data_IF_070748679340
#
_entry.id   IF_070748679340
#
_cell.length_a   1.000
_cell.length_b   1.000
_cell.length_c   1.000
_cell.angle_alpha   90.00
_cell.angle_beta   90.00
_cell.angle_gamma   90.00
#
_symmetry.space_group_name_H-M   'P 1'
#
loop_
_entity.id
_entity.type
_entity.pdbx_description
1 polymer ?
#
# COMPACT_ATOMS: atom_id res chain seq x y z
N UNK A 1 25.61 -32.13 19.79
CA UNK A 1 25.33 -31.26 21.07
C UNK A 1 24.64 -30.14 20.03
N UNK A 2 24.76 -30.05 19.07
CA UNK A 2 24.18 -28.90 18.12
C UNK A 2 22.95 -28.90 17.66
N UNK A 3 22.27 -29.94 17.49
CA UNK A 3 20.62 -29.78 16.78
C UNK A 3 19.82 -29.25 17.41
N UNK A 4 19.98 -28.90 19.12
CA UNK A 4 19.00 -28.86 19.67
C UNK A 4 18.63 -26.93 19.59
N UNK A 5 19.51 -26.51 18.79
CA UNK A 5 19.87 -24.42 18.97
C UNK A 5 19.06 -23.96 17.93
N UNK A 6 18.59 -25.12 16.67
CA UNK A 6 18.02 -24.92 15.00
C UNK A 6 16.82 -24.83 14.96
N UNK A 7 15.98 -25.45 16.44
CA UNK A 7 14.41 -25.31 16.09
C UNK A 7 13.87 -24.58 16.23
N UNK A 8 13.13 -23.47 15.64
CA UNK A 8 11.90 -22.34 15.62
C UNK A 8 11.63 -22.35 17.20
N UNK A 9 10.97 -23.69 18.21
CA UNK A 9 10.48 -23.18 19.17
C UNK A 9 11.30 -22.95 20.43
N UNK A 10 13.07 -23.55 20.29
CA UNK A 10 14.04 -23.92 20.99
C UNK A 10 14.20 -22.48 22.31
N UNK A 11 13.82 -22.63 23.50
CA UNK A 11 14.25 -21.26 24.18
C UNK A 11 13.04 -20.11 23.99
N UNK A 12 12.07 -20.71 23.17
CA UNK A 12 10.53 -19.58 23.04
C UNK A 12 9.61 -20.07 23.89
N UNK A 13 9.28 -19.02 24.74
CA UNK A 13 8.19 -19.70 25.69
C UNK A 13 6.94 -20.01 25.08
N UNK A 14 5.74 -20.77 25.76
CA UNK A 14 4.90 -21.16 25.07
C UNK A 14 3.50 -20.06 24.41
N UNK A 15 3.56 -19.28 24.95
CA UNK A 15 2.35 -18.00 24.38
C UNK A 15 3.04 -17.09 23.50
N UNK A 16 4.86 -17.10 22.95
CA UNK A 16 5.36 -16.07 22.84
C UNK A 16 5.29 -16.18 21.27
N UNK A 17 4.02 -15.71 20.41
CA UNK A 17 3.85 -16.34 18.93
C UNK A 17 4.88 -15.39 18.02
N UNK A 18 4.85 -13.75 18.64
CA UNK A 18 6.07 -13.33 17.69
C UNK A 18 7.49 -13.61 17.38
N UNK A 19 7.97 -14.04 18.83
CA UNK A 19 9.15 -14.58 18.61
C UNK A 19 9.65 -15.82 18.07
N UNK A 20 8.20 -16.71 18.09
CA UNK A 20 8.52 -17.91 17.22
C UNK A 20 8.03 -17.90 15.89
N UNK A 21 7.59 -16.38 15.45
CA UNK A 21 6.95 -16.46 13.64
C UNK A 21 8.83 -15.77 13.20
N UNK A 22 9.06 -15.03 14.24
CA UNK A 22 10.50 -14.57 13.87
C UNK A 22 11.57 -15.62 13.02
N UNK A 23 11.62 -16.31 14.25
CA UNK A 23 12.62 -18.21 13.78
C UNK A 23 11.99 -18.89 13.00
N UNK A 24 10.99 -18.67 12.68
CA UNK A 24 10.59 -19.54 11.43
C UNK A 24 10.66 -18.56 10.20
N UNK A 25 10.79 -17.67 10.12
CA UNK A 25 11.20 -16.65 9.21
C UNK A 25 12.68 -16.43 8.88
N UNK A 26 13.46 -16.33 9.37
CA UNK A 26 14.82 -16.24 9.55
C UNK A 26 15.63 -17.42 10.07
N UNK A 27 14.90 -18.47 10.41
CA UNK A 27 15.72 -19.88 11.19
C UNK A 27 16.15 -20.41 9.50
N UNK A 28 17.05 -21.74 9.87
CA UNK A 28 17.35 -22.15 8.96
C UNK A 28 17.92 -23.66 9.63
N UNK A 29 16.90 -24.75 9.08
CA UNK A 29 18.30 -25.90 9.64
C UNK A 29 19.10 -26.72 8.48
N UNK A 30 20.39 -27.13 8.91
CA UNK A 30 21.46 -27.66 8.08
C UNK A 30 21.23 -29.15 7.77
N UNK A 31 20.12 -30.08 8.39
CA UNK A 31 19.30 -31.05 8.18
C UNK A 31 18.04 -30.85 8.74
N UNK A 32 16.53 -32.25 8.15
CA UNK A 32 15.61 -32.39 8.53
C UNK A 32 15.85 -33.09 10.51
N UNK A 33 15.15 -32.68 10.74
CA UNK A 33 14.94 -33.61 12.01
C UNK A 33 13.56 -33.72 12.62
N UNK A 34 13.30 -34.68 13.60
CA UNK A 34 12.11 -34.81 14.16
C UNK A 34 11.51 -33.93 15.28
N UNK A 35 11.46 -32.88 14.68
CA UNK A 35 10.79 -31.56 15.43
C UNK A 35 9.42 -31.54 16.07
N UNK A 36 8.60 -32.52 15.68
CA UNK A 36 7.51 -32.84 16.43
C UNK A 36 7.69 -33.73 17.88
N UNK A 37 8.45 -34.84 17.70
CA UNK A 37 9.52 -35.40 18.85
C UNK A 37 10.20 -34.30 19.44
N UNK A 38 11.03 -33.76 18.92
CA UNK A 38 11.40 -32.74 20.10
C UNK A 38 11.42 -31.71 20.67
N UNK A 39 9.69 -31.57 20.30
CA UNK A 39 9.20 -30.51 20.52
C UNK A 39 8.58 -31.32 21.79
N UNK A 40 8.03 -32.19 21.95
CA UNK A 40 7.21 -32.89 22.89
C UNK A 40 8.74 -33.09 24.14
N UNK A 41 9.59 -33.53 23.72
CA UNK A 41 10.80 -34.56 24.28
C UNK A 41 11.08 -32.78 25.61
N UNK A 42 10.78 -31.54 24.56
CA UNK A 42 11.38 -30.53 25.79
C UNK A 42 10.03 -29.72 26.15
N UNK A 43 8.86 -30.44 26.19
CA UNK A 43 7.52 -29.66 26.76
C UNK A 43 7.09 -28.51 25.93
N UNK A 44 7.62 -28.14 24.85
CA UNK A 44 6.59 -27.38 23.59
C UNK A 44 5.44 -27.58 23.73
N UNK A 45 5.67 -29.51 23.42
CA UNK A 45 3.71 -29.58 22.87
C UNK A 45 3.46 -30.91 23.29
N UNK A 46 2.42 -30.84 23.98
CA UNK A 46 1.53 -32.23 24.56
C UNK A 46 1.94 -33.51 24.06
N UNK A 47 1.69 -33.34 22.43
CA UNK A 47 1.27 -34.32 21.29
C UNK A 47 1.83 -33.93 20.20
N UNK A 48 1.77 -34.44 19.33
CA UNK A 48 1.98 -34.34 18.35
C UNK A 48 1.17 -33.09 17.30
N UNK A 49 -0.57 -33.52 17.86
CA UNK A 49 -1.61 -32.67 17.20
C UNK A 49 -1.11 -30.92 17.87
N UNK A 50 -0.88 -30.93 18.90
CA UNK A 50 -0.53 -29.58 19.64
C UNK A 50 0.58 -29.11 18.91
N UNK A 51 1.37 -29.91 18.77
CA UNK A 51 2.53 -29.31 17.85
C UNK A 51 2.43 -28.91 16.47
N UNK A 52 1.65 -29.53 15.72
CA UNK A 52 1.04 -28.72 14.30
C UNK A 52 0.16 -27.62 14.57
N UNK A 53 -0.79 -28.05 14.92
CA UNK A 53 -1.85 -26.63 15.76
C UNK A 53 -0.99 -25.08 16.19
N UNK A 54 0.02 -25.45 17.18
CA UNK A 54 0.99 -24.32 17.25
C UNK A 54 1.99 -23.53 16.23
N UNK A 55 2.61 -25.45 15.12
CA UNK A 55 2.96 -24.56 14.06
C UNK A 55 2.39 -23.95 13.19
N UNK A 56 0.98 -23.98 12.86
CA UNK A 56 0.45 -22.95 11.53
C UNK A 56 -0.11 -21.75 12.72
N UNK A 57 -0.59 -21.50 13.96
CA UNK A 57 -0.43 -20.60 14.09
C UNK A 57 0.71 -19.21 14.05
N UNK A 58 2.20 -19.92 14.40
CA UNK A 58 3.10 -19.44 14.16
C UNK A 58 3.53 -18.94 12.63
N UNK A 59 2.96 -20.74 11.89
CA UNK A 59 3.28 -19.86 10.59
C UNK A 59 2.33 -18.92 9.89
N UNK A 60 0.74 -18.86 10.71
CA UNK A 60 -0.45 -17.95 10.28
C UNK A 60 0.09 -16.33 10.77
N UNK A 61 1.14 -16.10 11.37
CA UNK A 61 1.64 -15.01 12.31
C UNK A 61 2.65 -14.63 11.63
N UNK A 62 3.71 -15.43 10.85
CA UNK A 62 4.61 -15.06 10.19
C UNK A 62 4.25 -14.38 8.84
N UNK A 63 3.18 -15.14 7.99
CA UNK A 63 3.14 -14.97 6.82
C UNK A 63 2.02 -13.83 6.78
N UNK A 64 1.05 -13.31 7.60
CA UNK A 64 0.82 -12.29 7.72
C UNK A 64 1.85 -11.10 8.22
N UNK A 65 2.51 -11.31 8.95
CA UNK A 65 4.38 -10.28 8.93
C UNK A 65 4.92 -10.43 7.45
N UNK A 66 5.24 -11.00 7.09
CA UNK A 66 5.68 -11.39 5.52
C UNK A 66 4.80 -10.18 4.34
N UNK A 67 3.74 -10.69 4.15
CA UNK A 67 2.78 -9.65 3.96
C UNK A 67 2.64 -8.58 4.17
N UNK A 68 2.62 -7.87 5.15
CA UNK A 68 2.49 -5.98 5.93
C UNK A 68 4.40 -5.75 5.57
N UNK A 69 4.95 -6.41 5.27
CA UNK A 69 6.35 -5.55 5.22
C UNK A 69 5.94 -6.06 3.83
N UNK A 70 5.81 -6.82 2.46
CA UNK A 70 5.48 -6.49 1.26
C UNK A 70 4.99 -5.53 1.22
N UNK A 71 3.85 -5.10 1.53
CA UNK A 71 2.83 -4.28 1.29
C UNK A 71 4.14 -2.69 1.69
N UNK A 72 4.53 -3.08 2.79
CA UNK A 72 5.32 -1.35 2.81
C UNK A 72 6.05 -1.60 2.16
N UNK A 73 6.87 -2.41 1.44
CA UNK A 73 7.98 -2.34 0.77
C UNK A 73 8.03 -0.93 -0.20
N UNK A 74 9.01 -0.03 -0.22
CA UNK A 74 9.07 1.16 -1.39
C UNK A 74 8.65 0.98 -2.75
N UNK A 75 8.64 -0.01 -3.50
CA UNK A 75 8.35 -0.66 -4.58
C UNK A 75 7.05 -0.58 -4.77
N UNK A 76 6.48 -1.17 -4.04
CA UNK A 76 4.96 -1.43 -3.78
C UNK A 76 4.31 -0.05 -3.38
N UNK A 77 4.59 0.97 -2.75
CA UNK A 77 4.29 2.31 -2.76
C UNK A 77 4.47 3.26 -3.88
N UNK A 78 5.18 2.55 -4.70
CA UNK A 78 5.50 3.32 -5.73
C UNK A 78 4.75 2.95 -6.92
N UNK A 79 4.40 1.55 -6.93
CA UNK A 79 2.85 1.33 -7.60
C UNK A 79 1.52 1.83 -7.37
N UNK A 80 1.62 2.32 -6.20
CA UNK A 80 0.01 2.78 -5.55
C UNK A 80 0.24 4.23 -6.18
N UNK A 81 1.48 5.27 -5.70
CA UNK A 81 1.47 6.35 -6.21
C UNK A 81 1.18 6.76 -7.84
N UNK A 82 2.56 5.36 -8.75
CA UNK A 82 1.56 5.62 -10.44
C UNK A 82 0.31 5.28 -10.24
N UNK A 83 -0.24 4.47 -9.80
CA UNK A 83 -1.63 4.52 -10.27
C UNK A 83 -3.01 5.30 -9.96
N UNK A 84 -2.32 6.08 -8.12
CA UNK A 84 -2.83 7.06 -7.74
C UNK A 84 -2.79 8.02 -8.66
N UNK A 85 -1.85 8.12 -9.11
CA UNK A 85 -1.30 9.65 -10.50
C UNK A 85 -2.32 9.60 -11.52
N UNK A 86 -2.37 8.35 -12.47
CA UNK A 86 -3.04 8.30 -13.42
C UNK A 86 -4.89 7.74 -13.38
N UNK A 87 -5.11 7.84 -12.34
CA UNK A 87 -6.32 7.77 -11.91
C UNK A 87 -6.89 9.19 -11.49
N UNK A 88 -6.07 9.81 -10.80
CA UNK A 88 -5.95 11.59 -10.68
C UNK A 88 -6.11 12.36 -12.07
N UNK A 89 -5.51 11.93 -12.67
CA UNK A 89 -5.21 12.54 -14.33
C UNK A 89 -6.34 12.27 -15.23
N UNK A 90 -6.83 10.78 -14.59
CA UNK A 90 -7.78 10.64 -15.49
C UNK A 90 -9.24 11.35 -15.42
N UNK A 91 -9.50 11.53 -14.26
CA UNK A 91 -10.69 11.86 -13.51
C UNK A 91 -10.87 13.22 -13.55
N UNK A 92 -9.54 13.76 -13.33
CA UNK A 92 -9.59 15.26 -13.70
C UNK A 92 -9.97 15.54 -15.19
N UNK A 93 -9.42 14.94 -16.20
CA UNK A 93 -9.87 14.97 -17.35
C UNK A 93 -11.52 14.81 -17.35
N UNK A 94 -12.10 13.38 -17.48
CA UNK A 94 -13.66 12.82 -17.38
C UNK A 94 -14.61 14.25 -16.81
N UNK A 95 -14.00 14.66 -15.75
CA UNK A 95 -14.71 16.07 -14.78
C UNK A 95 -14.70 17.22 -15.42
N UNK A 96 -13.36 17.43 -15.92
CA UNK A 96 -13.21 18.77 -16.94
C UNK A 96 -14.13 18.88 -17.99
N UNK A 97 -14.75 17.61 -18.98
CA UNK A 97 -15.55 17.85 -20.11
C UNK A 97 -16.85 17.92 -19.45
N UNK A 98 -17.09 17.56 -17.79
CA UNK A 98 -18.43 17.42 -17.65
C UNK A 98 -18.82 19.30 -17.19
N UNK A 99 -17.70 19.53 -16.03
CA UNK A 99 -18.00 21.15 -15.64
C UNK A 99 -18.10 21.98 -16.75
N UNK A 100 -16.99 21.79 -18.01
CA UNK A 100 -17.15 22.32 -19.71
C UNK A 100 -18.43 22.42 -20.30
N UNK A 101 -19.30 21.55 -20.30
CA UNK A 101 -20.54 20.84 -20.52
C UNK A 101 -21.55 22.00 -19.53
N UNK A 102 -21.61 21.81 -18.64
CA UNK A 102 -22.21 22.36 -17.52
C UNK A 102 -21.89 24.20 -17.86
N UNK A 103 -20.74 24.68 -17.35
CA UNK A 103 -20.62 26.00 -17.63
C UNK A 103 -20.73 26.62 -19.15
N UNK A 104 -21.11 25.91 -20.18
CA UNK A 104 -20.66 26.81 -21.32
C UNK A 104 -21.74 27.87 -21.55
N UNK A 105 -22.54 27.80 -20.49
CA UNK A 105 -24.55 28.93 -20.87
C UNK A 105 -23.74 30.13 -19.01
N UNK A 106 -23.21 29.35 -19.03
CA UNK A 106 -22.70 30.30 -16.76
C UNK A 106 -21.49 31.15 -17.44
N UNK A 107 -20.59 30.65 -17.85
CA UNK A 107 -19.16 31.08 -18.36
C UNK A 107 -19.00 30.62 -19.44
N UNK A 108 -19.43 31.83 -20.60
CA UNK A 108 -19.00 31.61 -21.51
C UNK A 108 -17.45 31.78 -22.14
N UNK A 109 -17.28 32.57 -21.28
CA UNK A 109 -15.58 33.04 -21.37
C UNK A 109 -14.53 32.35 -21.15
N UNK A 110 -15.25 31.50 -20.33
CA UNK A 110 -13.75 29.87 -19.26
C UNK A 110 -12.71 29.63 -20.59
N UNK A 111 -11.93 29.31 -20.20
CA UNK A 111 -11.33 28.11 -21.40
C UNK A 111 -11.52 26.92 -21.42
N UNK A 112 -11.10 25.72 -21.88
CA UNK A 112 -11.28 24.39 -21.67
C UNK A 112 -10.36 23.62 -20.74
N UNK A 113 -11.25 21.68 -21.19
CA UNK A 113 -10.36 21.15 -20.35
C UNK A 113 -9.83 21.60 -18.59
N UNK A 114 -9.04 21.27 -18.41
CA UNK A 114 -8.15 21.24 -16.85
C UNK A 114 -8.11 22.99 -16.50
N UNK A 115 -7.16 23.86 -17.32
CA UNK A 115 -7.26 24.87 -17.33
C UNK A 115 -8.41 25.79 -17.11
N UNK A 116 -9.85 25.36 -17.91
CA UNK A 116 -10.63 26.16 -18.20
C UNK A 116 -11.46 25.83 -16.88
N UNK A 117 -11.41 24.48 -16.05
CA UNK A 117 -12.09 24.43 -15.04
C UNK A 117 -11.09 25.63 -13.57
N UNK A 118 -10.02 25.36 -13.66
CA UNK A 118 -9.10 26.30 -13.22
C UNK A 118 -9.99 27.72 -13.09
N UNK A 119 -10.21 28.52 -14.06
CA UNK A 119 -10.61 29.66 -14.27
C UNK A 119 -11.53 29.42 -13.59
N UNK A 120 -12.61 28.59 -13.81
CA UNK A 120 -14.40 29.18 -13.48
C UNK A 120 -13.97 28.00 -11.65
N UNK A 121 -13.06 27.99 -11.16
CA UNK A 121 -12.80 27.33 -9.75
C UNK A 121 -12.47 28.91 -9.13
N UNK A 122 -12.23 29.39 -9.80
CA UNK A 122 -11.28 31.35 -8.93
C UNK A 122 -12.83 32.24 -9.33
N UNK A 123 -13.71 31.87 -9.70
CA UNK A 123 -14.79 32.53 -10.01
C UNK A 123 -15.85 33.09 -9.08
N UNK A 124 -16.69 33.84 -8.46
CA UNK A 124 -17.43 34.55 -7.30
C UNK A 124 -18.88 33.55 -8.17
N UNK A 125 -19.31 32.97 -7.94
CA UNK A 125 -21.05 32.59 -8.19
C UNK A 125 -21.81 33.12 -7.62
N UNK A 126 -22.91 33.87 -8.30
CA UNK A 126 -23.75 34.28 -7.72
C UNK A 126 -25.06 33.93 -7.94
N UNK A 127 -25.37 32.68 -7.84
CA UNK A 127 -26.64 31.74 -7.94
C UNK A 127 -26.36 30.66 -7.46
N UNK A 128 -27.17 29.87 -7.32
CA UNK A 128 -26.83 28.02 -6.41
C UNK A 128 -26.45 27.26 -7.55
N UNK A 129 -26.69 27.56 -9.00
CA UNK A 129 -25.96 27.19 -10.36
C UNK A 129 -25.01 27.00 -10.35
N UNK A 130 -24.33 28.33 -10.47
CA UNK A 130 -22.68 28.53 -10.32
C UNK A 130 -21.98 28.18 -9.23
N UNK A 131 -22.78 28.02 -8.31
CA UNK A 131 -21.96 27.84 -7.36
C UNK A 131 -21.56 26.16 -7.24
N UNK A 132 -22.52 25.83 -7.74
CA UNK A 132 -22.25 24.07 -8.22
C UNK A 132 -21.08 23.85 -9.43
N UNK A 133 -21.02 24.44 -10.43
CA UNK A 133 -20.11 24.36 -11.16
C UNK A 133 -19.17 24.76 -10.71
N UNK A 134 -19.00 26.11 -9.97
CA UNK A 134 -17.41 26.75 -9.31
C UNK A 134 -17.08 25.40 -8.19
N UNK A 135 -17.93 24.34 -7.77
CA UNK A 135 -17.24 23.62 -6.57
C UNK A 135 -17.08 22.13 -7.04
N UNK A 136 -17.08 22.05 -8.38
CA UNK A 136 -17.12 21.33 -9.06
C UNK A 136 -15.89 21.11 -10.02
N UNK A 137 -15.55 22.74 -10.65
CA UNK A 137 -14.13 22.85 -11.00
C UNK A 137 -13.15 22.93 -9.91
N UNK A 138 -13.67 23.38 -8.57
CA UNK A 138 -12.43 23.34 -7.49
C UNK A 138 -11.91 21.86 -7.06
N UNK A 139 -13.07 21.00 -7.29
CA UNK A 139 -12.68 19.46 -7.38
C UNK A 139 -11.44 19.06 -8.55
N UNK A 140 -11.98 19.42 -9.77
CA UNK A 140 -11.32 18.87 -11.31
C UNK A 140 -9.53 19.92 -10.70
N UNK A 141 -9.70 20.88 -10.51
CA UNK A 141 -8.01 21.62 -10.09
C UNK A 141 -7.21 20.96 -8.64
N UNK A 142 -7.76 20.60 -8.25
CA UNK A 142 -7.21 19.81 -6.27
C UNK A 142 -7.17 18.37 -7.18
N UNK A 143 -7.70 17.60 -8.06
CA UNK A 143 -7.31 16.32 -8.74
C UNK A 143 -6.26 16.25 -9.62
N UNK A 144 -5.86 17.88 -10.48
CA UNK A 144 -5.25 17.89 -11.42
C UNK A 144 -3.73 18.42 -10.47
N UNK A 145 -3.91 18.79 -9.53
CA UNK A 145 -2.83 19.27 -8.14
C UNK A 145 -2.04 18.37 -7.75
N UNK A 146 -3.30 17.18 -6.82
CA UNK A 146 -2.58 16.01 -6.61
C UNK A 146 -1.83 14.45 -7.63
N UNK A 147 -2.47 15.15 -8.82
CA UNK A 147 -1.15 14.02 -10.06
C UNK A 147 -0.28 14.61 -10.01
N UNK A 148 -0.04 15.81 -10.05
CA UNK A 148 1.05 16.52 -10.36
C UNK A 148 1.97 16.48 -8.67
N UNK A 149 1.59 16.16 -7.39
CA UNK A 149 2.38 16.10 -6.43
C UNK A 149 2.36 14.61 -6.34
N UNK A 150 2.09 13.56 -7.03
CA UNK A 150 2.36 12.21 -6.90
C UNK A 150 3.21 11.99 -8.07
N UNK A 151 3.06 13.06 -9.07
CA UNK A 151 4.14 12.50 -10.30
C UNK A 151 5.85 13.22 -9.37
N UNK A 152 5.70 14.06 -8.55
CA UNK A 152 7.09 14.56 -7.97
C UNK A 152 7.31 13.75 -6.97
N UNK A 153 6.27 12.78 -6.45
CA UNK A 153 7.10 12.00 -5.15
C UNK A 153 7.55 11.16 -5.67
N UNK A 154 7.02 10.65 -7.11
CA UNK A 154 8.07 9.19 -7.93
C UNK A 154 8.84 9.62 -8.39
N UNK A 155 8.91 10.95 -9.02
CA UNK A 155 10.49 11.40 -9.46
C UNK A 155 11.27 11.22 -8.18
N UNK A 156 11.40 12.29 -7.23
CA UNK A 156 12.05 11.97 -6.06
C UNK A 156 12.46 10.58 -5.43
N UNK A 157 11.38 9.68 -5.21
CA UNK A 157 11.45 8.08 -4.89
C UNK A 157 12.13 7.16 -5.62
N UNK A 158 11.38 7.32 -6.97
CA UNK A 158 12.24 6.20 -7.85
C UNK A 158 13.62 5.91 -7.80
N UNK A 159 14.71 6.61 -7.87
CA UNK A 159 16.07 6.85 -7.59
C UNK A 159 16.42 5.80 -6.69
N UNK A 160 15.41 5.87 -5.18
CA UNK A 160 16.12 5.27 -3.95
C UNK A 160 15.49 3.58 -4.04
N UNK A 161 14.24 3.34 -4.69
CA UNK A 161 13.62 2.44 -4.22
C UNK A 161 13.68 1.03 -5.56
N UNK A 162 13.65 2.23 -6.83
CA UNK A 162 13.60 1.34 -8.01
C UNK A 162 14.85 1.85 -9.33
N UNK A 163 16.08 1.69 -8.55
CA UNK A 163 16.94 2.31 -9.33
C UNK A 163 17.62 2.29 -10.92
N UNK A 164 16.23 0.76 -11.48
CA UNK A 164 16.47 0.18 -12.58
C UNK A 164 15.59 1.41 -13.61
N UNK A 165 14.65 1.70 -12.95
CA UNK A 165 13.60 2.18 -13.30
C UNK A 165 13.73 3.81 -13.91
N UNK A 166 14.80 4.48 -12.76
CA UNK A 166 15.63 5.96 -12.98
C UNK A 166 16.08 6.21 -14.16
N UNK A 167 16.31 4.79 -15.05
CA UNK A 167 17.42 4.77 -16.21
C UNK A 167 16.60 4.50 -17.63
N UNK A 168 15.33 4.76 -17.41
CA UNK A 168 14.54 4.42 -18.76
C UNK A 168 14.29 6.07 -19.30
#
# INVERSE_FOLDING_TARGET
>A
MTEETDAWFAGVDAGDVETASERVRTGSAERPADWPTLAIEQGVAADEEAYYDRLHEVTMAATETAVREGERAGDRQLIHAVRGMDDCDRTANELAERVQEWAGSLFPDAGTGIEGARDIAERDPTDPTERRVVALADRVAGLADEAEDLREYIQQTAPSVAPNLARL
#
